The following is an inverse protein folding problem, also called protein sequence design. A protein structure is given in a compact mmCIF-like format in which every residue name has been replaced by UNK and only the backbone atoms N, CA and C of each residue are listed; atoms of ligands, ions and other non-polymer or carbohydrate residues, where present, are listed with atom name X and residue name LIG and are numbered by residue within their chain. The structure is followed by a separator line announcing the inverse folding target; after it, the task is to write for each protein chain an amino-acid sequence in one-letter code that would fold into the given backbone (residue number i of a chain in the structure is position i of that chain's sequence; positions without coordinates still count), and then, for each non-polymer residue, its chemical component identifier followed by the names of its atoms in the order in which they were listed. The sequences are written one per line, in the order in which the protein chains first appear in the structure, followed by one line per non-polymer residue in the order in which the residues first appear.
data_IF_127699046312
#
_entry.id   IF_127699046312
#
_cell.length_a   1.000
_cell.length_b   1.000
_cell.length_c   1.000
_cell.angle_alpha   90.00
_cell.angle_beta   90.00
_cell.angle_gamma   90.00
#
_symmetry.space_group_name_H-M   'P 1'
#
loop_
_entity.id
_entity.type
_entity.pdbx_description
1 polymer ?
#
# COMPACT_ATOMS: atom_id res chain seq x y z
N UNK A 1 34.70 -40.35 -50.47
CA UNK A 1 33.01 -39.86 -50.42
C UNK A 1 33.26 -38.67 -49.44
N UNK A 2 33.14 -37.59 -49.84
CA UNK A 2 33.18 -36.44 -48.76
C UNK A 2 31.83 -36.15 -48.51
N UNK A 3 31.42 -35.73 -47.99
CA UNK A 3 30.48 -35.37 -47.66
C UNK A 3 30.34 -33.46 -46.92
N UNK A 4 29.60 -32.79 -48.00
CA UNK A 4 30.27 -30.64 -47.45
C UNK A 4 28.79 -31.02 -46.59
N UNK A 5 29.10 -30.32 -45.51
CA UNK A 5 28.02 -29.89 -44.45
C UNK A 5 27.88 -28.78 -44.89
N UNK A 6 26.96 -27.92 -45.73
CA UNK A 6 26.49 -26.37 -46.09
C UNK A 6 25.96 -25.94 -44.48
N UNK A 7 27.01 -24.83 -44.08
CA UNK A 7 26.31 -23.95 -42.90
C UNK A 7 25.74 -22.74 -43.65
N UNK A 8 24.08 -23.09 -43.41
CA UNK A 8 23.15 -21.60 -43.86
C UNK A 8 23.15 -20.63 -42.32
N UNK A 9 24.03 -19.66 -42.80
CA UNK A 9 24.37 -18.47 -41.53
C UNK A 9 23.28 -17.44 -41.81
N UNK A 10 21.93 -17.65 -41.37
CA UNK A 10 21.33 -16.59 -40.61
C UNK A 10 21.25 -15.71 -40.23
N UNK A 11 21.75 -14.21 -41.32
CA UNK A 11 21.80 -13.10 -40.54
C UNK A 11 20.22 -12.41 -40.27
N UNK A 12 19.68 -12.56 -39.47
CA UNK A 12 18.66 -11.72 -39.00
C UNK A 12 19.13 -10.51 -38.65
N UNK A 13 19.10 -9.27 -39.65
CA UNK A 13 18.93 -7.55 -39.80
C UNK A 13 17.67 -7.84 -38.94
N UNK A 14 17.88 -7.39 -37.62
CA UNK A 14 16.95 -7.20 -36.75
C UNK A 14 17.33 -5.62 -36.74
N UNK A 15 16.28 -5.08 -37.81
CA UNK A 15 16.49 -3.15 -37.37
C UNK A 15 15.51 -3.31 -36.63
N UNK A 16 15.81 -3.07 -35.42
CA UNK A 16 15.54 -2.55 -33.97
C UNK A 16 15.01 -0.76 -34.65
N UNK A 17 13.69 -0.64 -34.57
CA UNK A 17 13.41 0.91 -34.77
C UNK A 17 12.97 0.51 -33.90
N UNK A 18 13.53 1.47 -33.15
CA UNK A 18 13.63 2.38 -31.95
C UNK A 18 13.09 3.54 -32.10
N UNK A 19 11.68 3.09 -31.64
CA UNK A 19 10.24 3.99 -31.72
C UNK A 19 10.74 5.27 -30.77
N UNK A 20 11.77 6.34 -31.04
CA UNK A 20 12.34 7.50 -30.38
C UNK A 20 10.68 7.19 -29.77
N UNK A 21 10.81 7.29 -28.08
CA UNK A 21 9.34 7.74 -27.28
C UNK A 21 9.81 9.37 -27.59
N UNK A 22 8.90 9.77 -28.57
CA UNK A 22 8.33 10.97 -28.44
C UNK A 22 8.06 11.52 -27.28
N UNK A 23 8.83 12.72 -26.82
CA UNK A 23 8.32 13.44 -25.81
C UNK A 23 7.01 13.81 -26.01
N UNK A 24 6.06 13.02 -25.75
CA UNK A 24 4.80 13.55 -25.39
C UNK A 24 4.63 14.71 -24.43
N UNK A 25 5.49 15.62 -24.49
CA UNK A 25 5.23 16.90 -24.02
C UNK A 25 3.53 17.45 -23.95
N UNK A 26 2.84 16.61 -23.55
CA UNK A 26 1.52 17.17 -23.12
C UNK A 26 1.33 18.25 -22.67
N UNK A 27 1.45 19.39 -23.53
CA UNK A 27 1.19 20.20 -22.68
C UNK A 27 -0.23 20.48 -21.83
N UNK A 28 -0.38 20.82 -20.44
CA UNK A 28 -1.28 21.00 -19.54
C UNK A 28 -2.13 22.19 -20.38
N UNK A 29 -3.51 21.45 -20.88
CA UNK A 29 -4.66 21.89 -20.98
C UNK A 29 -5.82 22.64 -19.98
N UNK A 30 -5.88 23.84 -20.08
CA UNK A 30 -7.58 24.30 -19.21
C UNK A 30 -8.29 23.78 -19.41
N UNK A 31 -8.79 23.49 -17.89
CA UNK A 31 -10.05 22.79 -18.10
C UNK A 31 -11.00 23.39 -18.75
N UNK A 32 -11.75 22.66 -19.25
CA UNK A 32 -13.06 23.02 -20.59
C UNK A 32 -14.38 23.62 -19.06
N UNK A 33 -15.08 24.40 -19.94
CA UNK A 33 -16.48 24.98 -19.13
C UNK A 33 -17.37 23.69 -18.36
N UNK A 34 -17.46 22.53 -19.65
CA UNK A 34 -17.84 21.24 -18.84
C UNK A 34 -17.40 20.95 -17.35
N UNK A 35 -15.92 20.71 -17.65
CA UNK A 35 -15.25 20.56 -16.72
C UNK A 35 -15.49 21.26 -15.34
N UNK A 36 -15.14 22.68 -15.89
CA UNK A 36 -15.42 23.58 -14.12
C UNK A 36 -16.52 23.19 -13.50
N UNK A 37 -17.76 23.46 -14.53
CA UNK A 37 -19.19 23.52 -14.13
C UNK A 37 -19.31 21.71 -13.35
N UNK A 38 -18.66 21.10 -13.38
CA UNK A 38 -18.99 19.68 -12.75
C UNK A 38 -18.49 19.31 -11.42
N UNK A 39 -17.30 20.43 -11.27
CA UNK A 39 -16.36 20.38 -10.42
C UNK A 39 -17.07 21.20 -9.46
N UNK A 40 -17.48 22.47 -9.77
CA UNK A 40 -18.13 23.65 -9.19
C UNK A 40 -19.44 22.80 -8.14
N UNK A 41 -20.20 21.75 -9.03
CA UNK A 41 -21.77 20.96 -8.57
C UNK A 41 -20.84 19.90 -7.28
N UNK A 42 -19.66 19.88 -7.20
CA UNK A 42 -19.12 19.00 -5.84
C UNK A 42 -19.35 19.88 -5.10
N UNK A 43 -19.08 21.56 -4.54
CA UNK A 43 -18.99 22.10 -3.57
C UNK A 43 -20.50 22.56 -3.15
N UNK A 44 -21.50 22.18 -3.98
CA UNK A 44 -22.51 22.16 -3.35
C UNK A 44 -23.42 20.80 -2.86
N UNK A 45 -22.48 19.82 -3.20
CA UNK A 45 -22.94 18.28 -2.58
C UNK A 45 -22.45 18.15 -0.98
N UNK A 46 -21.09 18.40 -0.65
CA UNK A 46 -20.85 18.16 0.37
C UNK A 46 -20.05 19.60 1.04
N UNK A 47 -19.84 18.89 2.24
CA UNK A 47 -19.32 20.01 2.95
C UNK A 47 -18.33 20.07 3.46
N UNK A 48 -17.30 21.27 2.73
CA UNK A 48 -15.55 21.50 2.62
C UNK A 48 -15.35 22.01 3.53
N UNK A 49 -15.93 22.60 4.54
CA UNK A 49 -15.92 23.84 6.27
C UNK A 49 -15.51 22.55 6.76
N UNK A 50 -16.14 21.67 6.81
CA UNK A 50 -16.16 19.95 7.79
C UNK A 50 -14.54 19.46 8.09
N UNK A 51 -14.49 19.97 8.89
CA UNK A 51 -12.75 19.77 9.38
C UNK A 51 -12.43 18.23 10.18
N UNK A 52 -13.18 17.55 10.67
CA UNK A 52 -13.07 16.07 11.47
C UNK A 52 -12.06 15.34 10.72
N UNK A 53 -12.50 14.85 9.34
CA UNK A 53 -10.86 13.83 9.03
C UNK A 53 -10.15 14.73 8.69
N UNK A 54 -9.36 16.16 8.80
CA UNK A 54 -8.32 16.64 8.90
C UNK A 54 -7.81 16.47 10.23
N UNK A 55 -8.74 16.61 11.39
CA UNK A 55 -8.28 16.14 12.87
C UNK A 55 -8.22 14.28 13.11
N UNK A 56 -8.80 13.67 12.62
CA UNK A 56 -8.46 12.43 12.32
C UNK A 56 -7.15 11.77 11.94
N UNK A 57 -7.18 12.86 10.85
CA UNK A 57 -5.62 12.11 9.90
C UNK A 57 -4.33 12.93 10.93
N UNK A 58 -4.26 13.75 11.34
CA UNK A 58 -3.35 14.25 12.76
C UNK A 58 -3.25 13.59 14.01
N UNK A 59 -4.70 12.87 14.18
CA UNK A 59 -4.48 12.56 15.60
C UNK A 59 -3.58 11.05 15.97
N UNK A 60 -2.59 11.28 16.94
CA UNK A 60 -1.82 10.34 17.47
C UNK A 60 -0.24 10.82 16.82
N UNK A 61 -0.52 12.46 16.13
CA UNK A 61 1.00 11.83 15.24
C UNK A 61 2.50 12.18 16.41
N UNK A 62 3.03 11.28 16.34
CA UNK A 62 4.37 11.62 16.83
C UNK A 62 5.50 12.33 16.70
N UNK A 63 5.98 12.40 15.04
CA UNK A 63 7.63 12.62 14.20
C UNK A 63 6.33 12.96 12.73
N UNK A 64 6.85 14.13 11.95
CA UNK A 64 6.96 13.97 10.50
C UNK A 64 8.05 14.79 9.80
N UNK A 65 8.06 15.04 8.80
CA UNK A 65 9.59 16.18 8.67
C UNK A 65 8.56 17.06 7.51
N UNK A 66 9.90 18.21 7.38
CA UNK A 66 9.21 18.73 6.52
C UNK A 66 9.17 19.05 4.95
N UNK A 67 9.95 17.61 5.19
CA UNK A 67 10.01 17.06 3.25
C UNK A 67 10.32 15.55 3.20
N UNK A 68 9.91 15.08 2.79
CA UNK A 68 9.92 13.35 2.55
C UNK A 68 10.21 13.33 1.08
N UNK A 69 11.75 12.53 1.04
CA UNK A 69 12.19 12.55 -0.50
C UNK A 69 12.95 10.82 0.30
N UNK A 70 12.65 10.18 -0.44
CA UNK A 70 13.01 8.58 -0.38
C UNK A 70 13.79 8.04 -1.86
N UNK A 71 15.15 7.91 -1.63
CA UNK A 71 15.91 7.58 -2.63
C UNK A 71 16.78 6.42 -2.60
N UNK A 72 16.93 5.22 -3.65
CA UNK A 72 17.81 4.08 -3.71
C UNK A 72 19.04 4.45 -3.33
N UNK A 73 20.03 3.19 -3.54
CA UNK A 73 21.23 3.33 -3.37
C UNK A 73 22.15 4.07 -4.51
N UNK A 74 21.36 4.27 -5.44
CA UNK A 74 22.06 4.98 -6.91
C UNK A 74 21.61 6.52 -6.86
N UNK A 75 21.23 7.08 -6.05
CA UNK A 75 20.33 8.18 -5.77
C UNK A 75 19.70 8.21 -6.74
N UNK A 76 18.72 7.28 -7.20
CA UNK A 76 17.48 7.54 -7.70
C UNK A 76 16.49 7.90 -6.68
N UNK A 77 15.38 8.89 -7.05
CA UNK A 77 13.54 9.30 -6.26
C UNK A 77 12.75 7.88 -6.44
N UNK A 78 12.44 7.07 -5.10
CA UNK A 78 11.95 6.23 -5.20
C UNK A 78 10.53 6.58 -4.74
N UNK A 79 9.99 7.71 -3.81
CA UNK A 79 9.19 8.21 -3.41
C UNK A 79 9.29 9.74 -2.82
N UNK A 80 8.47 10.22 -3.15
CA UNK A 80 8.14 11.72 -2.78
C UNK A 80 6.78 12.57 -2.25
N UNK A 81 7.08 12.63 -0.83
CA UNK A 81 5.94 13.59 -0.31
C UNK A 81 6.09 15.53 -0.83
N UNK A 82 7.10 15.79 -0.79
CA UNK A 82 7.61 16.89 -1.51
C UNK A 82 7.10 17.34 -2.78
N UNK A 83 7.34 16.43 -3.91
CA UNK A 83 6.58 16.55 -4.68
C UNK A 83 5.26 17.62 -4.54
N UNK A 84 4.66 17.30 -3.60
CA UNK A 84 2.69 17.63 -3.63
C UNK A 84 3.10 19.00 -2.68
N UNK A 85 3.86 19.80 -2.59
CA UNK A 85 3.74 21.15 -2.06
C UNK A 85 2.69 22.06 -2.59
N UNK A 86 2.13 21.87 -3.80
CA UNK A 86 1.22 22.86 -4.22
C UNK A 86 -0.23 22.33 -3.75
N UNK A 87 -0.08 21.38 -2.94
CA UNK A 87 -1.32 21.36 -1.87
C UNK A 87 -2.08 22.29 -1.09
N UNK A 88 -0.95 23.56 -0.82
CA UNK A 88 -1.18 24.16 0.39
C UNK A 88 -1.84 25.59 0.10
N UNK A 89 -2.74 25.23 -1.35
CA UNK A 89 -3.47 26.05 -2.17
C UNK A 89 -5.11 25.42 -2.57
N UNK A 90 -5.93 26.21 -2.97
CA UNK A 90 -7.41 25.87 -3.17
C UNK A 90 -7.20 24.77 -4.79
N UNK A 91 -8.10 23.79 -4.52
CA UNK A 91 -8.54 23.06 -6.05
C UNK A 91 -8.54 23.55 -6.78
N UNK A 92 -7.59 23.86 -8.07
CA UNK A 92 -7.83 24.38 -9.04
C UNK A 92 -9.24 23.80 -9.77
N UNK A 93 -9.41 24.46 -11.24
CA UNK A 93 -10.53 24.16 -12.06
C UNK A 93 -10.51 23.07 -12.66
N UNK A 94 -9.25 22.41 -12.71
CA UNK A 94 -8.65 20.98 -13.45
C UNK A 94 -8.97 20.00 -11.96
N UNK A 95 -9.11 19.63 -11.45
CA UNK A 95 -9.35 18.73 -10.22
C UNK A 95 -10.60 18.82 -9.59
N UNK A 96 -11.04 17.67 -9.59
CA UNK A 96 -12.47 17.49 -8.76
C UNK A 96 -11.91 17.81 -6.79
N UNK A 97 -12.75 18.77 -6.46
CA UNK A 97 -12.16 19.10 -5.02
C UNK A 97 -12.19 18.43 -4.13
N UNK A 98 -13.38 17.11 -4.12
CA UNK A 98 -12.91 15.68 -3.05
C UNK A 98 -12.07 15.31 -3.69
N UNK A 99 -11.49 15.28 -4.54
CA UNK A 99 -10.17 14.36 -4.54
C UNK A 99 -8.74 15.30 -4.24
N UNK A 100 -9.10 16.37 -4.45
CA UNK A 100 -8.27 17.44 -3.78
C UNK A 100 -7.87 17.12 -2.21
N UNK A 101 -9.03 17.03 -1.93
CA UNK A 101 -9.10 17.52 -0.55
C UNK A 101 -8.41 15.90 0.11
N UNK A 102 -9.31 14.49 -0.70
CA UNK A 102 -8.26 13.35 -0.18
C UNK A 102 -7.36 13.10 -0.66
N UNK A 103 -6.51 14.10 -1.44
CA UNK A 103 -4.75 13.88 -1.76
C UNK A 103 -4.58 14.97 -0.17
N UNK A 104 -4.89 15.87 -0.27
CA UNK A 104 -4.25 16.78 0.88
C UNK A 104 -4.41 15.94 2.37
N UNK A 105 -5.52 15.01 2.44
CA UNK A 105 -5.41 14.36 3.88
C UNK A 105 -4.56 13.08 3.41
N UNK A 106 -4.28 12.04 2.56
CA UNK A 106 -3.19 11.69 2.08
C UNK A 106 -1.64 12.01 2.28
N UNK A 107 -1.95 13.22 2.34
CA UNK A 107 -0.17 14.21 2.50
C UNK A 107 0.03 14.44 3.53
N UNK A 108 -1.16 13.65 4.74
CA UNK A 108 -0.64 13.86 6.42
C UNK A 108 0.46 12.86 6.65
N UNK A 109 1.76 13.16 6.45
CA UNK A 109 2.59 11.77 6.33
C UNK A 109 3.36 11.97 7.66
N UNK A 110 4.05 10.71 8.26
CA UNK A 110 5.03 10.51 9.35
C UNK A 110 4.30 9.13 10.10
N UNK A 111 5.13 9.21 11.78
CA UNK A 111 4.88 8.37 12.45
C UNK A 111 3.79 8.65 13.58
N UNK A 112 2.55 7.66 13.80
CA UNK A 112 1.44 7.98 14.48
C UNK A 112 1.26 6.85 15.32
N UNK A 113 0.62 7.13 16.71
CA UNK A 113 0.61 6.49 17.51
C UNK A 113 -1.14 5.71 17.13
N UNK A 114 -1.44 4.49 17.22
CA UNK A 114 -2.85 4.30 16.88
C UNK A 114 -4.06 3.83 18.31
N UNK A 115 -3.13 3.43 18.95
CA UNK A 115 -3.34 3.30 20.37
C UNK A 115 -1.85 2.22 21.20
N UNK A 116 -2.34 2.86 22.50
CA UNK A 116 -0.67 2.12 22.96
C UNK A 116 -0.17 1.00 22.59
N UNK A 117 0.94 1.04 22.72
CA UNK A 117 2.24 0.18 21.67
C UNK A 117 1.75 -0.70 20.49
N UNK A 118 0.51 0.13 19.66
CA UNK A 118 0.63 0.07 17.92
C UNK A 118 0.44 1.85 17.56
N UNK A 119 1.51 1.45 16.38
CA UNK A 119 2.22 2.71 15.51
C UNK A 119 2.21 2.21 13.90
N UNK A 120 1.80 2.91 13.45
CA UNK A 120 1.83 3.20 11.48
C UNK A 120 2.69 4.68 11.62
N UNK A 121 3.33 4.39 10.20
CA UNK A 121 3.91 5.08 9.23
C UNK A 121 3.30 5.37 7.90
N UNK A 122 2.78 6.37 7.95
CA UNK A 122 1.98 6.98 7.42
C UNK A 122 2.18 7.46 5.94
N UNK A 123 1.44 7.53 4.99
CA UNK A 123 2.33 8.56 3.71
C UNK A 123 3.51 7.64 3.10
N UNK A 124 4.36 7.09 3.57
CA UNK A 124 5.93 7.40 2.93
C UNK A 124 6.10 5.68 1.81
N UNK A 125 4.59 5.68 1.44
CA UNK A 125 4.36 4.28 0.29
C UNK A 125 2.84 4.59 0.03
N UNK A 126 2.46 4.18 -0.98
CA UNK A 126 0.85 3.72 -1.25
C UNK A 126 0.13 3.14 0.08
N UNK A 127 0.71 2.15 1.04
CA UNK A 127 0.02 1.64 2.20
C UNK A 127 0.65 2.24 3.23
N UNK A 128 -0.02 2.00 4.69
CA UNK A 128 0.57 2.10 5.55
C UNK A 128 1.26 0.72 5.97
N UNK A 129 2.48 1.12 7.08
CA UNK A 129 3.18 0.02 7.69
C UNK A 129 3.17 0.37 9.24
N UNK A 130 2.49 -0.70 9.86
CA UNK A 130 2.19 -0.70 11.08
C UNK A 130 3.33 -1.94 11.95
N UNK A 131 3.15 -0.70 13.26
CA UNK A 131 4.40 -1.98 14.48
C UNK A 131 3.81 -1.91 15.81
N UNK A 132 3.45 -2.99 15.92
CA UNK A 132 3.18 -3.88 17.13
C UNK A 132 4.04 -4.02 18.00
N UNK A 133 4.06 -3.41 19.27
CA UNK A 133 5.24 -3.35 20.13
C UNK A 133 4.92 -4.64 21.14
N UNK A 134 5.97 -5.67 20.89
CA UNK A 134 5.73 -7.04 21.58
C UNK A 134 6.74 -7.02 23.01
N UNK A 135 6.98 -7.59 23.76
CA UNK A 135 7.53 -8.06 24.75
C UNK A 135 9.08 -7.42 24.79
N UNK A 136 9.60 -7.83 23.38
CA UNK A 136 11.02 -7.67 23.26
C UNK A 136 11.24 -7.22 21.90
N UNK A 137 10.24 -7.05 21.07
CA UNK A 137 10.52 -6.71 19.76
C UNK A 137 9.49 -6.08 19.21
N UNK A 138 10.07 -6.02 17.84
CA UNK A 138 8.15 -5.57 16.93
C UNK A 138 7.45 -6.93 16.18
N UNK A 139 6.62 -6.54 16.06
CA UNK A 139 5.75 -7.21 15.48
C UNK A 139 5.32 -6.01 14.04
N UNK A 140 5.93 -6.55 12.99
CA UNK A 140 5.33 -5.39 11.83
C UNK A 140 4.57 -6.12 11.04
N UNK A 141 3.66 -5.26 10.46
CA UNK A 141 2.38 -5.84 9.89
C UNK A 141 2.55 -5.13 8.45
N UNK A 142 2.55 -5.05 7.41
CA UNK A 142 2.19 -4.98 5.71
C UNK A 142 4.13 -4.31 5.00
N UNK A 143 4.52 -4.36 5.36
CA UNK A 143 6.02 -3.74 4.90
C UNK A 143 5.76 -2.96 4.04
N UNK A 144 5.34 -2.07 3.21
CA UNK A 144 5.10 -1.39 2.34
C UNK A 144 5.56 -2.16 0.93
N UNK A 145 5.64 -1.29 -0.57
CA UNK A 145 5.71 -1.69 -1.82
C UNK A 145 7.24 -1.96 -2.08
N UNK A 146 7.68 -1.10 -1.49
CA UNK A 146 9.10 -0.84 -1.83
C UNK A 146 10.56 -1.01 -0.53
N UNK A 147 11.19 -1.72 -0.42
CA UNK A 147 12.73 -2.31 0.11
C UNK A 147 12.60 -0.50 0.70
N UNK A 148 13.29 0.59 0.11
CA UNK A 148 13.64 1.20 0.27
C UNK A 148 12.33 2.33 1.03
N UNK A 149 11.44 2.42 1.23
CA UNK A 149 10.03 3.07 1.61
C UNK A 149 10.28 2.17 2.79
N UNK A 150 10.05 1.27 3.22
CA UNK A 150 10.07 0.60 4.19
C UNK A 150 11.31 0.60 4.73
N UNK A 151 12.27 0.33 4.93
CA UNK A 151 13.60 0.90 5.43
C UNK A 151 13.47 2.28 5.99
N UNK A 152 12.94 3.40 5.15
CA UNK A 152 13.14 4.90 5.76
C UNK A 152 11.62 4.75 6.78
N UNK A 153 10.80 4.32 6.56
CA UNK A 153 9.58 3.74 7.68
C UNK A 153 10.23 3.83 8.68
N UNK A 154 11.14 2.19 8.79
CA UNK A 154 11.29 1.38 9.88
C UNK A 154 12.42 2.58 10.83
N UNK A 155 13.34 3.32 9.79
CA UNK A 155 14.19 3.92 10.55
C UNK A 155 13.67 5.10 11.19
N UNK A 156 12.55 5.87 10.56
CA UNK A 156 11.65 6.39 11.42
C UNK A 156 11.31 6.36 12.82
N UNK A 157 10.79 4.59 13.27
CA UNK A 157 10.08 4.30 14.23
C UNK A 157 11.66 4.11 15.29
N UNK A 158 12.95 3.56 14.69
CA UNK A 158 13.68 3.43 15.64
C UNK A 158 14.61 4.80 16.00
N UNK A 159 14.21 5.85 15.05
CA UNK A 159 14.82 6.99 15.75
C UNK A 159 13.49 7.83 16.99
N UNK A 160 12.43 7.43 16.95
CA UNK A 160 11.63 7.90 17.79
C UNK A 160 11.18 7.17 18.99
N UNK A 161 11.01 5.37 18.75
CA UNK A 161 10.22 4.83 19.73
C UNK A 161 11.83 3.79 20.85
N UNK A 162 12.82 3.77 19.65
CA UNK A 162 13.96 2.95 19.68
C UNK A 162 13.98 1.92 18.77
N UNK A 163 15.59 1.62 19.33
CA UNK A 163 15.81 0.23 18.24
C UNK A 163 15.93 -1.05 18.94
N UNK A 164 14.69 -1.86 18.31
CA UNK A 164 14.10 -2.99 19.11
C UNK A 164 14.18 -4.12 17.76
N UNK A 165 14.47 -5.46 17.83
CA UNK A 165 14.53 -6.56 16.94
C UNK A 165 13.26 -6.79 16.37
N UNK A 166 13.23 -7.03 15.12
CA UNK A 166 11.69 -7.86 14.49
C UNK A 166 11.84 -8.95 14.91
N UNK A 167 10.49 -9.00 15.64
CA UNK A 167 9.69 -10.79 15.98
C UNK A 167 8.94 -11.50 15.15
N UNK A 168 8.29 -10.74 14.27
CA UNK A 168 7.63 -11.31 13.29
C UNK A 168 7.43 -10.35 11.90
N UNK A 169 6.85 -10.72 11.22
CA UNK A 169 6.10 -10.33 9.82
C UNK A 169 5.21 -10.85 9.97
N UNK A 170 3.55 -9.76 9.18
CA UNK A 170 2.66 -10.41 8.93
C UNK A 170 2.46 -9.61 7.72
N UNK A 171 1.78 -10.42 6.44
CA UNK A 171 1.29 -9.52 5.12
C UNK A 171 -0.36 -10.06 5.74
N UNK A 172 -1.01 -9.28 5.30
CA UNK A 172 -2.41 -8.84 5.67
C UNK A 172 -2.86 -9.91 4.26
N UNK A 173 -2.06 -9.44 3.64
CA UNK A 173 -3.53 -10.03 2.04
C UNK A 173 -1.64 -10.46 0.96
N UNK A 174 -2.26 -10.04 -0.70
CA UNK A 174 -0.99 -10.95 -1.63
C UNK A 174 -0.88 -9.88 -2.78
N UNK A 175 -1.52 -8.57 -1.65
CA UNK A 175 -1.16 -7.62 -2.86
C UNK A 175 0.37 -6.69 -2.70
N UNK A 176 1.16 -6.24 -3.80
CA UNK A 176 2.86 -6.12 -3.20
C UNK A 176 2.98 -4.88 -2.59
N UNK A 177 2.32 -4.58 -2.43
CA UNK A 177 1.98 -3.30 -1.15
C UNK A 177 2.32 -3.20 -0.19
N UNK A 178 1.75 -4.74 0.26
CA UNK A 178 1.46 -5.46 1.52
C UNK A 178 2.51 -6.33 1.72
N UNK A 179 4.10 -6.58 0.95
CA UNK A 179 4.95 -7.35 1.11
C UNK A 179 5.76 -6.63 0.53
N UNK A 180 5.90 -5.99 -0.21
CA UNK A 180 7.38 -5.56 -1.42
C UNK A 180 8.30 -5.22 -0.73
N UNK A 181 8.51 -4.43 0.48
CA UNK A 181 8.92 -3.77 1.03
C UNK A 181 10.05 -5.22 2.01
N UNK A 182 9.91 -5.92 2.10
CA UNK A 182 10.00 -6.97 3.76
C UNK A 182 11.64 -7.06 3.79
N UNK A 183 12.25 -6.99 2.62
CA UNK A 183 13.54 -7.06 2.39
C UNK A 183 14.16 -5.91 3.40
N UNK A 184 13.26 -4.51 3.32
CA UNK A 184 14.10 -3.36 3.81
C UNK A 184 13.80 -3.17 5.45
N UNK A 185 13.22 -4.46 5.97
CA UNK A 185 12.74 -4.90 7.08
C UNK A 185 13.69 -6.04 7.95
N UNK A 186 13.70 -6.91 7.20
CA UNK A 186 14.03 -8.09 7.72
C UNK A 186 15.01 -9.14 6.76
N UNK A 187 15.78 -10.26 7.04
CA UNK A 187 16.77 -10.60 5.85
C UNK A 187 16.10 -12.23 5.75
N UNK A 188 15.95 -12.90 4.63
CA UNK A 188 16.02 -14.43 4.56
C UNK A 188 16.87 -15.13 5.82
N UNK A 189 18.14 -14.20 6.24
CA UNK A 189 18.75 -15.14 7.27
C UNK A 189 18.27 -14.96 8.52
N UNK A 190 17.41 -14.13 9.01
CA UNK A 190 16.67 -13.96 9.84
C UNK A 190 15.18 -14.67 10.33
N UNK A 191 14.91 -14.90 9.61
CA UNK A 191 13.84 -16.02 8.98
C UNK A 191 14.03 -17.53 9.28
N UNK A 192 15.17 -18.06 8.13
CA UNK A 192 15.52 -19.16 8.60
C UNK A 192 16.55 -19.71 9.71
N UNK A 193 16.96 -18.41 10.35
CA UNK A 193 17.66 -18.95 11.75
C UNK A 193 16.12 -19.30 12.77
N UNK A 194 14.83 -18.75 12.73
CA UNK A 194 14.02 -18.94 13.31
C UNK A 194 13.69 -17.51 14.39
N UNK A 195 14.35 -16.31 14.23
CA UNK A 195 14.49 -15.40 14.69
C UNK A 195 13.16 -14.32 14.60
N UNK A 196 12.68 -14.71 13.14
CA UNK A 196 11.65 -14.14 12.84
C UNK A 196 10.90 -14.55 12.28
N UNK A 197 9.81 -15.15 12.27
CA UNK A 197 8.39 -15.20 11.78
C UNK A 197 7.58 -14.81 11.09
N UNK A 198 7.50 -15.07 9.24
CA UNK A 198 6.32 -14.76 8.52
C UNK A 198 5.10 -15.38 8.43
N UNK A 199 4.04 -14.52 8.68
CA UNK A 199 2.33 -15.05 8.57
C UNK A 199 1.82 -14.66 8.00
N UNK A 200 0.92 -15.29 7.35
CA UNK A 200 0.02 -14.46 5.81
C UNK A 200 -0.93 -15.93 5.59
N UNK A 201 -2.21 -15.18 5.19
CA UNK A 201 -3.39 -15.84 5.22
C UNK A 201 -3.35 -17.05 4.03
N UNK A 202 -4.25 -18.25 4.53
CA UNK A 202 -3.83 -19.65 2.82
C UNK A 202 -4.33 -18.87 2.03
N UNK A 203 -3.41 -19.51 1.12
CA UNK A 203 -2.84 -19.53 -0.54
C UNK A 203 -2.72 -17.88 -0.60
N UNK A 204 -1.54 -17.02 0.17
CA UNK A 204 -0.83 -15.70 -0.18
C UNK A 204 0.02 -16.18 -1.30
N UNK A 205 1.14 -16.98 -1.30
CA UNK A 205 2.13 -17.05 -1.87
C UNK A 205 1.57 -17.52 -3.50
N UNK A 206 0.61 -18.51 -3.33
CA UNK A 206 -0.41 -18.43 -4.77
C UNK A 206 -0.99 -17.24 -5.56
N UNK A 207 -1.48 -16.66 -4.95
CA UNK A 207 -1.73 -15.32 -5.70
C UNK A 207 -0.81 -14.30 -5.74
N UNK A 208 0.07 -14.07 -4.60
CA UNK A 208 1.33 -13.29 -5.03
C UNK A 208 1.94 -13.47 -5.95
N UNK A 209 2.46 -14.79 -6.21
CA UNK A 209 3.07 -14.89 -7.44
C UNK A 209 2.02 -14.93 -8.63
N UNK A 210 0.89 -15.70 -8.70
CA UNK A 210 0.37 -15.13 -10.24
C UNK A 210 0.12 -14.31 -9.88
N UNK A 211 -0.14 -12.82 -9.93
CA UNK A 211 -0.44 -11.19 -10.14
C UNK A 211 0.65 -10.87 -10.01
N UNK A 212 2.15 -11.14 -9.42
CA UNK A 212 3.59 -10.36 -9.78
C UNK A 212 4.19 -10.57 -10.57
N UNK A 213 4.46 -12.25 -11.11
CA UNK A 213 4.92 -12.93 -11.71
C UNK A 213 4.13 -13.63 -12.92
N UNK A 214 3.26 -14.15 -13.29
CA UNK A 214 2.11 -14.52 -14.14
C UNK A 214 1.75 -13.45 -14.94
N UNK A 215 0.97 -12.79 -14.31
CA UNK A 215 0.11 -11.00 -15.02
C UNK A 215 0.98 -9.87 -14.75
N UNK A 216 1.74 -10.37 -14.66
CA UNK A 216 2.84 -8.76 -13.73
C UNK A 216 2.96 -7.88 -15.18
N UNK A 217 3.00 -7.83 -16.22
CA UNK A 217 4.02 -7.38 -17.27
C UNK A 217 2.42 -6.72 -17.84
N UNK A 218 1.40 -7.51 -17.81
CA UNK A 218 0.08 -7.13 -17.94
C UNK A 218 -0.70 -6.12 -17.17
N UNK A 219 -0.30 -6.61 -16.38
CA UNK A 219 -0.80 -5.83 -15.08
C UNK A 219 0.02 -4.33 -14.86
N UNK A 220 1.23 -4.04 -14.82
CA UNK A 220 1.76 -3.47 -14.77
C UNK A 220 1.42 -2.11 -15.80
N UNK A 221 1.46 -2.79 -17.25
CA UNK A 221 0.75 -1.91 -18.09
C UNK A 221 -0.44 -1.16 -17.88
N UNK A 222 -1.62 -1.76 -17.58
CA UNK A 222 -2.92 -1.66 -17.15
C UNK A 222 -2.97 -0.73 -16.05
N UNK A 223 -2.00 -0.78 -15.32
CA UNK A 223 -1.66 -0.33 -13.97
C UNK A 223 -1.26 1.23 -14.16
N UNK A 224 -0.37 1.55 -15.34
CA UNK A 224 0.10 2.75 -15.94
C UNK A 224 -0.99 3.79 -16.44
N UNK A 225 -2.27 3.10 -16.74
CA UNK A 225 -3.33 3.97 -17.39
C UNK A 225 -4.17 3.72 -16.03
N UNK A 226 -4.10 2.96 -14.67
CA UNK A 226 -5.05 3.07 -13.69
C UNK A 226 -4.64 4.44 -12.96
N UNK A 227 -3.32 4.75 -12.91
CA UNK A 227 -3.18 5.20 -11.32
C UNK A 227 -2.22 6.39 -12.02
N UNK A 228 -1.94 6.66 -13.55
CA UNK A 228 -1.21 7.95 -13.95
C UNK A 228 -0.26 7.84 -13.78
N UNK A 229 0.97 6.23 -13.44
CA UNK A 229 1.95 6.53 -13.26
C UNK A 229 3.14 6.90 -13.56
N UNK A 230 3.02 7.06 -15.63
CA UNK A 230 3.65 8.37 -16.05
C UNK A 230 3.54 9.63 -15.90
N UNK A 231 2.48 10.38 -15.11
CA UNK A 231 2.21 11.57 -14.85
C UNK A 231 2.99 11.99 -13.99
N UNK A 232 3.61 13.45 -13.68
CA UNK A 232 4.01 13.74 -12.61
C UNK A 232 3.05 14.88 -11.55
N UNK A 233 3.56 14.36 -10.77
CA UNK A 233 2.55 15.27 -9.29
C UNK A 233 2.49 17.37 -9.48
N UNK A 234 1.19 17.07 -10.07
CA UNK A 234 1.24 18.41 -10.45
C UNK A 234 -0.59 18.82 -10.16
N UNK A 235 -0.94 19.93 -10.44
CA UNK A 235 -2.17 20.75 -10.00
C UNK A 235 -2.99 20.33 -11.33
N UNK A 236 -2.24 19.30 -12.83
CA UNK A 236 -2.70 19.08 -14.00
C UNK A 236 -2.21 17.74 -14.33
N UNK A 237 -1.62 17.24 -13.04
CA UNK A 237 -1.12 15.57 -13.84
C UNK A 237 -1.48 14.57 -12.49
N UNK A 238 -1.15 14.10 -11.39
CA UNK A 238 -1.24 13.13 -11.05
C UNK A 238 -1.54 13.96 -9.45
N UNK A 239 -2.86 13.26 -8.92
CA UNK A 239 -2.87 13.67 -7.66
C UNK A 239 -2.93 12.22 -6.61
N UNK A 240 -3.92 12.00 -5.33
CA UNK A 240 -3.63 10.99 -5.30
C UNK A 240 -4.83 9.45 -6.07
N UNK A 241 -4.25 8.81 -4.89
CA UNK A 241 -5.34 7.75 -6.27
C UNK A 241 -6.37 6.83 -5.20
N UNK A 242 -6.89 7.86 -4.00
CA UNK A 242 -7.89 6.84 -3.27
C UNK A 242 -7.51 6.54 -2.09
N UNK A 243 -6.60 5.71 -2.21
CA UNK A 243 -6.23 4.62 -1.36
C UNK A 243 -4.29 4.99 -0.79
N UNK A 244 -3.93 6.32 -1.17
CA UNK A 244 -2.55 6.87 -1.01
C UNK A 244 -1.98 7.87 -2.04
N UNK A 245 -1.09 8.08 -1.72
CA UNK A 245 -0.35 9.26 -3.12
C UNK A 245 -0.30 8.90 -4.22
N UNK A 246 0.59 7.51 -4.30
CA UNK A 246 0.46 6.56 -5.56
C UNK A 246 1.51 5.44 -5.07
N UNK A 247 2.37 5.12 -5.94
CA UNK A 247 3.15 4.17 -6.21
C UNK A 247 4.56 4.07 -5.99
N UNK A 248 5.37 3.97 -5.23
CA UNK A 248 6.51 4.06 -5.67
C UNK A 248 7.54 3.39 -6.04
N UNK A 249 8.49 4.05 -6.51
CA UNK A 249 8.92 3.28 -7.46
C UNK A 249 10.96 2.41 -7.36
N UNK A 250 10.70 1.97 -5.87
CA UNK A 250 11.70 1.07 -5.06
C UNK A 250 11.90 -0.22 -6.08
N UNK A 251 12.74 -0.76 -5.17
CA UNK A 251 12.96 -2.45 -5.05
C UNK A 251 12.08 -3.31 -4.62
N UNK A 252 11.20 -3.89 -5.02
CA UNK A 252 10.18 -4.76 -4.38
C UNK A 252 10.98 -6.21 -4.18
N UNK A 253 10.58 -6.72 -3.09
CA UNK A 253 11.08 -8.11 -2.36
C UNK A 253 9.98 -9.28 -2.11
N UNK A 254 10.37 -10.30 -2.15
CA UNK A 254 9.71 -11.13 -1.40
C UNK A 254 10.41 -12.43 -0.52
N UNK A 255 9.78 -12.44 1.03
CA UNK A 255 9.96 -13.52 2.17
C UNK A 255 8.75 -14.51 2.05
N UNK A 256 9.37 -15.77 1.49
CA UNK A 256 7.86 -16.80 1.87
C UNK A 256 7.49 -16.95 3.20
N UNK A 257 5.94 -16.90 3.42
CA UNK A 257 5.26 -17.01 4.93
C UNK A 257 5.62 -18.56 4.98
N UNK A 258 6.47 -18.35 6.10
CA UNK A 258 6.77 -19.74 7.32
C UNK A 258 5.18 -20.26 8.57
N UNK A 259 4.36 -19.61 8.67
CA UNK A 259 3.12 -19.71 8.81
C UNK A 259 1.96 -19.36 7.94
N UNK A 260 1.01 -20.10 7.70
CA UNK A 260 -0.14 -19.71 7.07
C UNK A 260 -1.11 -19.79 7.94
N UNK A 261 -2.23 -18.60 8.24
CA UNK A 261 -3.55 -18.69 9.15
C UNK A 261 -4.57 -19.44 8.43
N UNK A 262 -4.54 -20.95 8.53
CA UNK A 262 -5.83 -21.86 7.60
C UNK A 262 -7.46 -21.45 8.19
N UNK A 263 -7.97 -20.72 9.13
CA UNK A 263 -9.20 -21.28 9.84
C UNK A 263 -9.66 -19.49 10.44
N UNK A 264 -10.71 -19.34 10.27
CA UNK A 264 -11.09 -18.10 11.20
C UNK A 264 -11.35 -18.09 12.61
N UNK A 265 -10.52 -17.41 13.64
CA UNK A 265 -10.37 -17.90 15.03
C UNK A 265 -9.28 -18.18 15.60
N UNK A 266 -8.46 -18.77 13.97
CA UNK A 266 -7.22 -19.32 14.87
C UNK A 266 -6.37 -17.94 15.63
N UNK A 267 -5.43 -18.56 16.56
CA UNK A 267 -4.72 -17.40 17.80
C UNK A 267 -3.25 -17.99 17.55
N UNK A 268 -2.73 -17.15 17.64
CA UNK A 268 -1.16 -17.05 17.80
C UNK A 268 -0.73 -15.96 19.00
N UNK A 269 0.07 -16.17 19.76
CA UNK A 269 0.79 -15.83 20.27
C UNK A 269 2.53 -15.62 19.98
N UNK A 270 2.53 -14.06 19.23
CA UNK A 270 3.62 -13.87 18.96
C UNK A 270 4.07 -12.87 19.66
N UNK A 271 5.96 -12.91 20.26
CA UNK A 271 6.22 -11.69 21.58
C UNK A 271 5.45 -11.37 22.42
N UNK A 272 4.95 -12.12 22.89
CA UNK A 272 3.84 -11.66 24.00
C UNK A 272 2.20 -11.22 24.21
N UNK A 273 2.62 -11.35 22.36
CA UNK A 273 1.00 -10.18 22.13
C UNK A 273 0.28 -11.19 21.56
N UNK A 274 -0.97 -11.72 22.26
CA UNK A 274 -2.21 -12.85 21.19
C UNK A 274 -2.71 -12.16 20.33
N UNK A 275 -3.02 -12.66 18.90
CA UNK A 275 -3.45 -11.92 17.84
C UNK A 275 -5.02 -13.60 17.82
N UNK A 276 -5.76 -13.09 17.64
CA UNK A 276 -6.74 -13.68 16.63
C UNK A 276 -7.08 -13.50 15.28
N UNK A 277 -7.05 -14.16 14.34
CA UNK A 277 -6.94 -14.18 13.03
C UNK A 277 -8.72 -14.39 12.96
N UNK A 278 -8.78 -13.46 11.73
CA UNK A 278 -10.30 -13.58 10.73
C UNK A 278 -9.90 -13.97 9.29
N UNK A 279 -10.09 -15.07 8.35
CA UNK A 279 -10.17 -14.95 6.99
C UNK A 279 -10.99 -14.06 6.40
N UNK A 280 -10.54 -13.52 5.32
CA UNK A 280 -11.33 -12.91 4.43
C UNK A 280 -11.59 -12.97 3.48
N UNK A 281 -10.92 -14.24 2.79
CA UNK A 281 -10.79 -14.77 1.50
C UNK A 281 -11.77 -13.94 -0.05
N UNK A 282 -11.34 -13.06 -1.13
CA UNK A 282 -12.23 -12.86 -2.14
C UNK A 282 -12.82 -11.42 -1.65
N UNK A 283 -12.06 -11.20 -0.55
CA UNK A 283 -12.79 -9.38 -0.41
C UNK A 283 -11.78 -8.52 -1.55
N UNK A 284 -11.09 -7.50 -0.69
CA UNK A 284 -10.12 -6.61 -1.58
C UNK A 284 -9.06 -7.60 -2.60
N UNK A 285 -8.25 -8.64 -1.48
CA UNK A 285 -7.63 -9.53 -2.02
C UNK A 285 -8.18 -11.51 -1.84
N UNK A 286 -7.38 -12.11 -3.47
CA UNK A 286 -8.21 -13.51 -3.54
C UNK A 286 -7.59 -14.14 -1.50
N UNK A 287 -6.62 -14.00 -1.71
CA UNK A 287 -6.03 -14.36 -0.09
C UNK A 287 -5.74 -12.89 1.12
N UNK A 288 -6.94 -12.70 2.07
CA UNK A 288 -6.92 -11.75 2.71
C UNK A 288 -7.26 -11.85 3.94
N UNK A 289 -6.85 -11.56 5.15
CA UNK A 289 -7.25 -11.66 6.63
C UNK A 289 -7.09 -10.32 7.50
N UNK A 290 -8.46 -10.34 8.68
CA UNK A 290 -8.21 -9.17 9.31
C UNK A 290 -7.20 -10.11 10.88
N UNK A 291 -7.51 -9.39 11.95
CA UNK A 291 -7.09 -9.71 13.01
C UNK A 291 -7.55 -8.88 14.02
N UNK A 292 -7.57 -9.69 15.58
CA UNK A 292 -7.87 -9.03 17.00
C UNK A 292 -6.75 -8.53 17.53
N UNK A 293 -6.36 -7.85 18.33
CA UNK A 293 -5.63 -7.85 19.46
C UNK A 293 -6.08 -7.36 20.73
N UNK A 294 -7.07 -8.64 21.43
CA UNK A 294 -7.65 -8.65 22.67
C UNK A 294 -7.13 -7.82 23.27
N UNK A 295 -5.75 -7.51 23.83
CA UNK A 295 -5.37 -6.92 25.22
C UNK A 295 -5.38 -5.69 24.92
N UNK A 296 -5.25 -4.75 23.33
CA UNK A 296 -5.28 -3.61 23.30
C UNK A 296 -6.35 -3.00 22.26
N UNK A 297 -7.99 -4.00 22.60
CA UNK A 297 -9.42 -3.96 21.95
C UNK A 297 -8.95 -3.18 20.97
N UNK A 298 -7.96 -3.87 19.80
CA UNK A 298 -7.56 -3.08 18.49
C UNK A 298 -8.23 -4.65 17.23
N UNK A 299 -8.98 -3.69 16.44
CA UNK A 299 -9.08 -4.63 15.38
C UNK A 299 -8.53 -4.20 14.21
N UNK A 300 -7.73 -4.47 13.72
CA UNK A 300 -7.61 -4.48 12.22
C UNK A 300 -7.78 -5.08 11.07
N UNK A 301 -8.24 -4.08 9.84
CA UNK A 301 -8.95 -4.37 9.28
C UNK A 301 -8.37 -4.99 7.43
N UNK A 302 -7.13 -5.11 7.78
CA UNK A 302 -6.38 -4.86 6.30
C UNK A 302 -7.20 -4.17 5.51
N UNK A 303 -7.61 -4.09 4.36
CA UNK A 303 -8.19 -3.52 3.24
C UNK A 303 -9.51 -3.01 3.16
N UNK A 304 -10.36 -4.12 4.00
CA UNK A 304 -11.86 -4.56 4.08
C UNK A 304 -12.53 -3.14 4.52
N UNK A 305 -12.14 -2.21 5.17
CA UNK A 305 -12.93 -1.13 5.68
C UNK A 305 -11.55 0.23 5.53
N UNK A 306 -10.89 0.16 4.21
CA UNK A 306 -11.05 1.87 4.15
C UNK A 306 -11.46 3.21 3.84
N UNK A 307 -10.76 4.52 4.09
CA UNK A 307 -11.33 5.66 4.11
C UNK A 307 -12.18 5.93 2.72
N UNK A 308 -11.52 5.13 1.58
CA UNK A 308 -12.70 5.63 0.40
C UNK A 308 -13.06 3.95 -0.05
N UNK A 309 -13.89 4.14 -0.93
CA UNK A 309 -15.18 3.34 -1.69
C UNK A 309 -14.26 2.41 -2.18
N UNK A 310 -13.48 1.11 -1.86
CA UNK A 310 -13.14 0.80 -2.88
C UNK A 310 -13.92 -0.06 -4.30
N UNK A 311 -13.01 -0.70 -5.56
CA UNK A 311 -13.65 -1.02 -6.32
C UNK A 311 -13.66 -2.90 -6.10
N UNK A 312 -15.12 -3.28 -6.76
CA UNK A 312 -15.00 -4.40 -6.88
C UNK A 312 -13.94 -5.24 -7.82
N UNK A 313 -14.13 -4.45 -8.99
CA UNK A 313 -13.13 -4.94 -10.10
C UNK A 313 -12.43 -4.04 -10.51
N UNK A 314 -10.84 -4.02 -10.62
CA UNK A 314 -9.69 -3.02 -10.85
C UNK A 314 -9.36 -3.26 -12.13
N UNK A 315 -9.28 -1.78 -12.98
CA UNK A 315 -8.61 -1.99 -14.18
C UNK A 315 -7.57 -2.89 -14.69
N UNK A 316 -6.43 -2.41 -14.03
CA UNK A 316 -5.39 -3.13 -13.56
C UNK A 316 -5.46 -4.88 -14.32
N UNK A 317 -6.62 -5.39 -13.77
CA UNK A 317 -7.05 -6.73 -13.80
C UNK A 317 -6.88 -7.79 -12.86
N UNK A 318 -6.51 -7.67 -11.75
CA UNK A 318 -7.22 -8.51 -10.90
C UNK A 318 -8.47 -9.16 -10.79
N UNK A 319 -8.36 -10.33 -9.89
CA UNK A 319 -9.62 -11.06 -9.52
C UNK A 319 -10.88 -10.50 -9.38
N UNK A 320 -12.04 -10.71 -9.64
CA UNK A 320 -13.22 -9.59 -9.44
C UNK A 320 -13.34 -10.01 -7.70
N UNK A 321 -13.60 -8.95 -7.17
CA UNK A 321 -13.64 -9.29 -5.51
C UNK A 321 -15.24 -9.34 -5.43
N UNK A 322 -15.62 -10.33 -4.76
CA UNK A 322 -17.24 -10.49 -4.01
C UNK A 322 -17.36 -9.55 -2.81
N UNK A 323 -18.35 -8.70 -3.52
CA UNK A 323 -19.05 -7.85 -2.62
C UNK A 323 -20.03 -8.62 -1.58
N UNK A 324 -20.61 -10.22 -1.87
CA UNK A 324 -21.30 -10.37 -1.14
C UNK A 324 -20.41 -10.60 0.16
N UNK A 325 -19.64 -11.56 -0.27
CA UNK A 325 -19.15 -12.11 0.94
C UNK A 325 -17.96 -11.28 1.62
N UNK A 326 -17.99 -9.97 0.80
CA UNK A 326 -16.84 -9.17 1.81
C UNK A 326 -18.03 -8.33 3.15
N UNK A 327 -19.19 -8.01 2.33
CA UNK A 327 -19.88 -7.55 3.38
C UNK A 327 -20.69 -8.48 4.51
N UNK A 328 -20.52 -9.92 4.37
CA UNK A 328 -20.35 -10.79 5.31
C UNK A 328 -19.56 -10.95 6.62
N UNK A 329 -18.32 -10.65 5.71
CA UNK A 329 -17.36 -10.45 6.55
C UNK A 329 -17.10 -9.20 7.37
N UNK A 330 -17.54 -8.50 6.87
CA UNK A 330 -17.58 -7.16 7.57
C UNK A 330 -18.43 -7.17 8.95
N UNK A 331 -19.52 -7.97 8.44
CA UNK A 331 -20.56 -8.45 9.49
C UNK A 331 -20.29 -9.36 10.26
N UNK A 332 -19.48 -10.63 10.42
CA UNK A 332 -18.42 -11.23 11.29
C UNK A 332 -17.70 -10.61 11.75
N UNK A 333 -16.89 -9.14 11.37
CA UNK A 333 -15.78 -8.82 12.55
C UNK A 333 -17.03 -8.35 13.60
N UNK A 334 -17.79 -7.51 13.17
CA UNK A 334 -18.96 -6.87 14.25
C UNK A 334 -18.78 -7.79 15.00
N UNK A 335 -20.09 -8.90 14.59
CA UNK A 335 -19.92 -10.14 15.58
C UNK A 335 -19.45 -10.54 16.28
N UNK A 336 -17.85 -10.87 16.16
CA UNK A 336 -16.83 -11.42 16.69
C UNK A 336 -16.33 -10.31 17.69
N UNK A 337 -16.14 -8.99 17.53
CA UNK A 337 -14.90 -7.88 17.90
C UNK A 337 -15.80 -6.73 18.08
N UNK A 338 -16.82 -6.09 17.38
CA UNK A 338 -17.69 -5.16 17.35
C UNK A 338 -17.83 -4.46 18.74
N UNK A 339 -18.72 -5.21 20.04
CA UNK A 339 -18.86 -4.71 21.30
C UNK A 339 -17.54 -4.50 22.22
N UNK A 340 -16.16 -4.77 21.76
CA UNK A 340 -14.67 -5.21 22.53
C UNK A 340 -13.66 -3.69 21.59
N UNK A 341 -14.39 -3.61 20.44
CA UNK A 341 -13.21 -3.01 19.75
C UNK A 341 -13.04 -1.63 19.97
N UNK A 342 -12.20 -0.44 21.07
CA UNK A 342 -12.03 0.46 21.12
C UNK A 342 -11.60 1.48 19.82
N UNK A 343 -10.74 0.48 18.96
CA UNK A 343 -10.27 1.42 18.05
C UNK A 343 -9.98 -0.02 16.42
N UNK A 344 -10.47 0.36 15.77
CA UNK A 344 -10.51 0.42 14.03
C UNK A 344 -9.01 0.75 13.48
N UNK A 345 -8.47 0.02 12.64
CA UNK A 345 -7.26 0.41 11.75
C UNK A 345 -6.64 -0.62 10.34
N UNK A 346 -6.17 0.58 9.71
CA UNK A 346 -6.04 -0.92 8.12
C UNK A 346 -4.72 -0.36 7.50
N UNK A 347 -4.88 -0.98 6.41
CA UNK A 347 -3.25 -0.95 5.53
C UNK A 347 -3.32 0.75 4.92
N UNK A 348 -4.39 1.07 4.69
CA UNK A 348 -4.24 2.62 3.87
C UNK A 348 -5.35 3.97 4.32
N UNK A 349 -4.74 5.21 4.03
CA UNK A 349 -5.64 5.93 4.19
C UNK A 349 -4.73 6.75 5.53
N UNK A 350 -5.80 6.98 6.60
CA UNK A 350 -5.38 7.25 8.05
C UNK A 350 -6.56 7.14 9.03
#
# INVERSE_FOLDING_TARGET
MTTAALALTMTVCGSSSAIAASELTAESKPATQYTIDANQEVYALLDFEDTEEFENATKGLIASTDTLDIYDENGKLVWSQTAYAFLDQDAPDTANPSLWRDTQLNHIYGLFEVTDGIYQVRGYDMSNITFIKGDTGWIVVDPLMSMECAAAAFSLVEENLGTFPVKAVIYSHSHVDHFGGVRGIISEEDVQSGDVQVIAPEGFEKHAVSENIYAGTAMGRRASYQYGTMLEASETGALAIGIGMGQSKGSTSYISPTLEITETGEKHTIDGVEIEFQLTPGTEAPAEMNFWIGSKNALWMAENCTGTLHNLYTLRGAQVRDGNAWAEYIMESLALYGDQADVVFQSHNW
#
